data_IF_748637478325
#
_entry.id   IF_748637478325
#
_cell.length_a   1.000
_cell.length_b   1.000
_cell.length_c   1.000
_cell.angle_alpha   90.00
_cell.angle_beta   90.00
_cell.angle_gamma   90.00
#
_symmetry.space_group_name_H-M   'P 1'
#
loop_
_entity.id
_entity.type
_entity.pdbx_description
1 polymer ?
#
# COMPACT_ATOMS: atom_id res chain seq x y z
N UNK A 1 14.69 9.73 4.64
CA UNK A 1 13.47 9.16 4.91
C UNK A 1 13.29 8.19 3.80
N UNK A 2 12.65 6.81 3.99
CA UNK A 2 12.95 6.55 2.98
C UNK A 2 11.17 6.59 2.20
N UNK A 3 11.86 6.73 0.77
CA UNK A 3 10.13 7.18 0.14
C UNK A 3 9.44 5.46 -0.21
N UNK A 4 8.13 5.63 0.44
CA UNK A 4 7.02 4.07 0.36
C UNK A 4 5.47 4.98 -0.45
N UNK A 5 5.36 3.86 -1.10
CA UNK A 5 3.93 3.54 -1.59
C UNK A 5 3.32 2.47 -1.19
N UNK A 6 1.98 2.57 -0.83
CA UNK A 6 1.29 1.43 -0.34
C UNK A 6 -0.25 1.99 -1.39
N UNK A 7 -0.10 0.12 -1.93
CA UNK A 7 -1.02 -0.16 -2.93
C UNK A 7 -2.16 -1.01 -2.47
N UNK A 8 -3.29 -0.69 -2.67
CA UNK A 8 -4.39 -1.14 -2.14
C UNK A 8 -4.92 -0.40 -1.19
N UNK A 9 -4.11 0.94 -1.05
CA UNK A 9 -4.57 1.78 0.24
C UNK A 9 -6.10 2.51 0.27
N UNK A 10 -6.85 1.99 -0.58
CA UNK A 10 -8.30 2.15 0.23
C UNK A 10 -8.66 1.07 0.09
N UNK A 11 -8.64 -0.26 0.80
CA UNK A 11 -8.86 -1.30 1.51
C UNK A 11 -8.34 -1.40 3.39
N UNK A 12 -8.79 -2.30 3.77
CA UNK A 12 -8.76 -2.82 5.07
C UNK A 12 -7.10 -2.91 5.32
N UNK A 13 -6.48 -3.80 4.47
CA UNK A 13 -5.16 -4.13 5.04
C UNK A 13 -4.29 -2.92 4.78
N UNK A 14 -4.11 -1.95 3.15
CA UNK A 14 -3.70 -0.64 2.98
C UNK A 14 -4.10 0.24 3.78
N UNK A 15 -5.26 0.59 4.57
CA UNK A 15 -5.40 1.20 5.60
C UNK A 15 -4.57 0.80 7.14
N UNK A 16 -3.98 -0.22 7.27
CA UNK A 16 -3.24 -0.93 8.30
C UNK A 16 -2.42 -0.23 7.83
N UNK A 17 -1.71 -0.28 6.80
CA UNK A 17 -0.26 0.19 6.27
C UNK A 17 -0.33 1.63 6.78
N UNK A 18 -1.33 2.77 5.98
CA UNK A 18 -1.36 4.39 6.22
C UNK A 18 -1.21 4.27 7.55
N UNK A 19 -2.05 4.09 8.65
CA UNK A 19 -1.64 3.63 9.95
C UNK A 19 -0.41 3.81 10.99
N UNK A 20 0.23 2.74 10.47
CA UNK A 20 1.60 2.23 10.80
C UNK A 20 2.65 3.30 10.11
N UNK A 21 2.74 3.30 9.20
CA UNK A 21 3.47 4.30 8.21
C UNK A 21 3.51 5.76 8.61
N UNK A 22 2.24 6.74 9.26
CA UNK A 22 2.18 7.89 9.23
C UNK A 22 3.11 8.47 10.07
N UNK A 23 3.67 7.91 11.20
CA UNK A 23 4.35 8.64 11.96
C UNK A 23 5.50 8.01 12.14
N UNK A 24 6.14 6.82 11.21
CA UNK A 24 6.89 6.23 11.33
C UNK A 24 8.29 6.96 11.20
N UNK A 25 9.53 6.58 11.43
CA UNK A 25 10.57 7.53 11.74
C UNK A 25 11.34 7.49 10.93
N UNK A 26 11.44 5.95 10.00
CA UNK A 26 12.12 6.12 8.96
C UNK A 26 11.65 6.07 7.34
N UNK A 27 9.84 6.11 7.39
CA UNK A 27 9.47 6.09 5.93
C UNK A 27 8.76 7.38 6.38
N UNK A 28 8.55 7.81 4.83
CA UNK A 28 7.62 8.56 4.41
C UNK A 28 6.50 8.62 3.30
N UNK A 29 5.11 8.08 3.83
CA UNK A 29 4.28 7.66 2.67
C UNK A 29 4.19 8.67 1.36
N UNK A 30 4.79 8.62 0.65
CA UNK A 30 5.20 9.35 -0.53
C UNK A 30 3.83 9.44 -2.01
N UNK A 31 3.21 7.81 -1.42
CA UNK A 31 2.05 7.61 -2.52
C UNK A 31 1.49 6.64 -2.17
N UNK A 32 0.12 6.66 -2.70
CA UNK A 32 -1.08 6.00 -2.25
C UNK A 32 -1.97 5.14 -4.10
N UNK A 33 -1.80 4.42 -4.09
CA UNK A 33 -2.46 3.43 -5.10
C UNK A 33 -3.30 2.73 -4.80
N UNK A 34 -4.27 2.35 -5.80
CA UNK A 34 -5.80 1.94 -5.80
C UNK A 34 -6.41 1.11 -6.83
N UNK A 35 -7.56 0.98 -7.39
CA UNK A 35 -7.79 0.84 -8.60
C UNK A 35 -8.53 1.64 -9.38
N UNK A 36 -8.13 1.67 -10.36
CA UNK A 36 -8.84 2.98 -11.72
C UNK A 36 -9.92 3.33 -10.95
N UNK A 37 -11.20 2.75 -10.35
CA UNK A 37 -12.07 3.52 -9.76
C UNK A 37 -11.83 4.68 -8.82
N UNK A 38 -10.58 4.82 -8.28
CA UNK A 38 -10.16 5.74 -6.99
C UNK A 38 -8.95 6.33 -7.81
N UNK A 39 -8.16 6.27 -8.55
CA UNK A 39 -7.35 7.30 -9.15
C UNK A 39 -7.66 8.13 -9.61
N UNK A 40 -6.98 9.34 -9.80
CA UNK A 40 -7.12 10.86 -9.72
C UNK A 40 -7.54 12.09 -8.83
N UNK A 41 -8.76 10.81 -7.92
CA UNK A 41 -9.21 11.57 -6.51
C UNK A 41 -8.19 11.91 -5.19
N UNK A 42 -8.34 12.67 -4.46
CA UNK A 42 -7.87 12.84 -3.31
C UNK A 42 -7.79 11.40 -2.28
N UNK A 43 -7.05 10.56 -1.38
CA UNK A 43 -6.99 9.73 -0.86
C UNK A 43 -8.46 9.72 0.65
N UNK A 44 -8.75 11.23 1.00
CA UNK A 44 -10.44 11.26 1.38
C UNK A 44 -11.16 11.19 0.28
N UNK A 45 -11.19 12.02 -0.45
CA UNK A 45 -12.63 11.11 -1.55
C UNK A 45 -12.82 10.00 -2.04
N UNK A 46 -11.54 8.79 -2.26
CA UNK A 46 -11.49 7.95 -2.34
C UNK A 46 -11.95 7.03 -1.34
N UNK A 47 -11.85 6.91 -0.19
CA UNK A 47 -12.40 6.76 1.05
C UNK A 47 -13.79 7.35 1.52
N UNK A 48 -14.60 7.87 0.98
CA UNK A 48 -15.99 8.71 1.13
C UNK A 48 -16.75 7.70 0.20
N UNK A 49 -18.13 7.42 0.40
CA UNK A 49 -19.15 6.96 -0.07
C UNK A 49 -19.76 8.44 -0.78
N UNK A 50 -19.82 8.10 -1.93
CA UNK A 50 -20.17 9.67 -2.33
C UNK A 50 -21.36 9.89 -2.65
N UNK A 51 -22.51 9.27 -2.10
CA UNK A 51 -23.39 9.53 -1.71
C UNK A 51 -24.07 10.08 -0.36
N UNK A 52 -23.07 9.56 0.60
CA UNK A 52 -23.61 9.78 1.93
C UNK A 52 -23.07 10.33 2.80
N UNK A 53 -21.56 10.64 1.79
CA UNK A 53 -20.06 11.46 2.40
C UNK A 53 -19.92 10.38 3.27
N UNK A 54 -19.97 9.40 4.46
CA UNK A 54 -19.84 8.57 5.30
C UNK A 54 -18.13 7.87 5.01
N UNK A 55 -17.31 8.40 6.05
CA UNK A 55 -15.94 7.43 5.65
C UNK A 55 -15.59 6.49 5.86
N UNK A 56 -15.28 5.06 4.73
CA UNK A 56 -14.78 4.37 4.88
C UNK A 56 -13.62 4.19 5.63
N UNK A 57 -13.36 4.45 6.62
CA UNK A 57 -11.70 4.08 7.40
C UNK A 57 -11.88 3.32 8.71
N UNK A 58 -11.27 2.44 8.99
CA UNK A 58 -11.41 0.95 9.97
C UNK A 58 -10.29 0.53 10.62
N UNK A 59 -9.26 1.58 10.21
CA UNK A 59 -7.89 1.20 10.97
C UNK A 59 -7.25 2.50 12.14
N UNK A 60 -8.69 3.07 12.90
CA UNK A 60 -8.21 3.62 13.69
C UNK A 60 -8.80 5.02 14.17
N UNK A 61 -7.84 5.78 14.63
CA UNK A 61 -8.15 7.59 13.84
C UNK A 61 -8.05 7.83 13.09
N UNK A 62 -7.96 8.81 11.93
CA UNK A 62 -8.21 8.96 10.50
C UNK A 62 -6.59 9.72 10.59
N UNK A 63 -6.16 9.20 9.34
CA UNK A 63 -4.64 9.99 9.06
C UNK A 63 -5.05 11.57 8.64
N UNK A 64 -3.63 11.73 8.94
CA UNK A 64 -3.45 13.55 9.27
C UNK A 64 -3.63 14.13 7.64
N UNK A 65 -4.31 15.34 7.44
CA UNK A 65 -4.83 15.89 6.69
C UNK A 65 -3.66 15.67 5.46
N UNK A 66 -2.43 16.37 5.74
CA UNK A 66 -1.51 15.95 4.11
C UNK A 66 -1.72 14.26 3.81
N UNK A 67 -1.91 13.47 4.23
CA UNK A 67 -2.13 12.03 4.02
C UNK A 67 -3.30 12.09 3.31
N UNK A 68 -4.87 12.69 3.66
CA UNK A 68 -5.37 12.75 3.48
C UNK A 68 -5.93 13.57 2.08
N UNK A 69 -5.14 14.55 1.60
CA UNK A 69 -4.55 15.19 0.59
C UNK A 69 -3.96 14.87 -0.41
N UNK A 70 -3.54 13.67 -0.33
CA UNK A 70 -2.61 13.00 -1.21
C UNK A 70 -3.49 12.07 -2.62
N UNK A 71 -2.91 12.66 -3.37
CA UNK A 71 -4.11 12.05 -5.16
C UNK A 71 -4.17 10.91 -4.78
N UNK A 72 -4.69 9.81 -5.26
CA UNK A 72 -4.70 8.40 -5.07
C UNK A 72 -4.17 7.91 -6.67
N UNK A 73 -3.04 7.45 -7.16
CA UNK A 73 -2.64 6.78 -8.31
C UNK A 73 -3.47 5.53 -8.85
N UNK A 74 -3.81 5.34 -10.53
CA UNK A 74 -3.87 4.23 -10.61
C UNK A 74 -3.14 3.04 -10.15
N UNK A 75 -3.48 1.76 -9.52
CA UNK A 75 -1.91 0.81 -8.92
C UNK A 75 -1.52 0.08 -10.40
N UNK A 76 -1.57 0.04 -11.18
CA UNK A 76 -1.40 -0.24 -12.66
C UNK A 76 -0.19 0.72 -13.31
N UNK A 77 -0.82 1.88 -13.32
CA UNK A 77 0.01 3.01 -14.04
C UNK A 77 1.44 3.80 -12.74
N UNK A 78 1.30 3.04 -11.59
CA UNK A 78 2.58 3.51 -10.53
C UNK A 78 4.03 3.38 -10.64
N UNK A 79 4.87 4.06 -11.34
CA UNK A 79 6.29 3.75 -11.79
C UNK A 79 6.99 3.76 -9.97
N UNK A 80 7.46 2.31 -10.12
CA UNK A 80 8.23 1.87 -9.03
C UNK A 80 9.57 2.48 -8.29
N UNK A 81 10.36 2.84 -9.63
CA UNK A 81 11.48 3.30 -9.85
C UNK A 81 11.47 4.64 -9.04
N UNK A 82 10.20 5.40 -8.19
CA UNK A 82 10.47 6.80 -7.21
C UNK A 82 10.38 6.12 -5.53
N UNK A 83 10.47 4.97 -5.38
CA UNK A 83 9.68 4.40 -4.06
C UNK A 83 10.86 3.66 -3.58
N UNK A 84 11.71 3.83 -2.48
CA UNK A 84 12.44 2.73 -1.71
C UNK A 84 12.01 1.49 -0.99
N UNK A 85 10.81 1.53 -1.22
CA UNK A 85 10.07 0.35 -0.64
C UNK A 85 8.23 0.41 -1.26
N UNK A 86 7.96 -0.58 -1.63
CA UNK A 86 6.14 -0.33 -1.93
C UNK A 86 5.74 -1.93 -0.90
N UNK A 87 4.63 -1.28 -0.36
CA UNK A 87 3.74 -2.10 1.10
C UNK A 87 2.48 -2.39 -0.25
N UNK A 88 1.94 -3.82 -0.30
CA UNK A 88 0.58 -4.08 -1.07
C UNK A 88 -0.35 -4.48 -0.27
N UNK A 89 -1.32 -4.27 -0.57
CA UNK A 89 -2.35 -4.85 0.57
C UNK A 89 -3.57 -5.41 -0.72
N UNK A 90 -3.38 -5.70 -1.02
CA UNK A 90 -4.06 -6.36 -2.66
C UNK A 90 -4.52 -8.12 -2.28
N UNK A 91 -5.29 -8.00 -3.46
CA UNK A 91 -5.61 -9.67 -3.04
C UNK A 91 -4.83 -10.39 -3.91
N UNK A 92 -4.94 -11.68 -4.49
CA UNK A 92 -3.94 -12.62 -4.62
C UNK A 92 -3.98 -12.53 -6.47
N UNK A 93 -5.29 -12.26 -7.21
CA UNK A 93 -5.21 -11.94 -8.45
C UNK A 93 -4.84 -10.75 -8.65
N UNK A 94 -4.54 -9.69 -8.53
CA UNK A 94 -4.06 -8.36 -9.22
C UNK A 94 -2.36 -8.43 -8.53
N UNK A 95 -2.07 -9.06 -7.24
CA UNK A 95 -0.67 -9.49 -6.85
C UNK A 95 -0.35 -10.03 -7.59
N UNK A 96 -0.78 -10.92 -8.52
CA UNK A 96 0.11 -11.77 -9.45
C UNK A 96 1.13 -10.73 -10.77
N UNK A 97 0.20 -9.74 -11.10
CA UNK A 97 0.43 -9.33 -12.03
C UNK A 97 1.30 -7.83 -11.79
N UNK A 98 0.97 -7.44 -10.81
CA UNK A 98 1.57 -6.25 -10.08
C UNK A 98 2.80 -6.18 -9.71
N UNK A 99 2.95 -6.95 -8.55
CA UNK A 99 3.89 -7.21 -7.53
C UNK A 99 4.93 -7.56 -8.35
N UNK A 100 5.18 -8.71 -9.32
CA UNK A 100 6.35 -8.93 -10.18
C UNK A 100 7.06 -7.13 -10.99
N UNK A 101 6.07 -6.63 -11.34
CA UNK A 101 6.50 -5.48 -12.34
C UNK A 101 7.27 -4.43 -11.11
N UNK A 102 6.84 -3.90 -9.76
CA UNK A 102 7.22 -3.57 -8.98
C UNK A 102 8.64 -4.19 -8.55
N UNK A 103 8.63 -5.16 -8.42
CA UNK A 103 9.52 -6.00 -7.54
C UNK A 103 10.94 -5.53 -7.96
N UNK A 104 10.88 -5.43 -9.78
CA UNK A 104 12.03 -5.14 -10.74
C UNK A 104 12.60 -3.90 -10.42
N UNK A 105 12.00 -2.84 -9.70
CA UNK A 105 12.65 -1.61 -9.23
C UNK A 105 12.95 -1.93 -7.95
N UNK A 106 11.94 -1.63 -6.91
CA UNK A 106 12.23 -1.54 -5.55
C UNK A 106 11.53 -2.75 -4.85
N UNK A 107 12.11 -3.08 -3.65
CA UNK A 107 11.37 -3.76 -2.88
C UNK A 107 9.79 -3.67 -2.53
N UNK A 108 9.09 -4.98 -2.94
CA UNK A 108 7.98 -4.92 -2.24
C UNK A 108 7.56 -5.86 -0.97
N UNK A 109 6.59 -5.33 -0.11
CA UNK A 109 6.56 -5.93 1.01
C UNK A 109 4.99 -6.24 0.85
N UNK A 110 4.54 -7.18 0.84
CA UNK A 110 3.07 -7.88 0.83
C UNK A 110 2.29 -8.90 1.36
N UNK A 111 1.29 -8.49 1.69
CA UNK A 111 0.28 -9.32 2.28
C UNK A 111 -0.44 -10.10 1.65
N UNK A 112 -0.21 -10.36 0.22
CA UNK A 112 -1.09 -11.40 -0.76
C UNK A 112 -0.40 -12.54 -0.50
N UNK A 113 -1.02 -13.88 -0.86
CA UNK A 113 -0.89 -14.90 -1.00
C UNK A 113 0.07 -15.88 -2.25
N UNK A 114 0.26 -14.54 -3.30
CA UNK A 114 0.34 -14.99 -4.77
C UNK A 114 1.61 -15.30 -4.90
N UNK A 115 2.68 -15.19 -3.73
CA UNK A 115 4.07 -15.54 -4.05
C UNK A 115 4.40 -16.13 -2.77
N UNK A 116 3.30 -16.56 -1.76
CA UNK A 116 4.03 -17.36 -0.41
C UNK A 116 4.88 -18.55 -0.48
N UNK A 117 4.35 -19.14 -1.40
CA UNK A 117 5.16 -20.73 -1.89
C UNK A 117 6.11 -20.71 -2.75
N UNK A 118 6.65 -19.43 -2.95
CA UNK A 118 8.02 -19.43 -4.40
C UNK A 118 9.09 -19.75 -3.74
N UNK A 119 10.04 -20.64 -4.15
CA UNK A 119 11.51 -20.81 -3.30
C UNK A 119 12.22 -19.43 -2.95
N UNK A 120 12.59 -18.68 -3.57
CA UNK A 120 12.87 -17.46 -4.00
C UNK A 120 12.22 -16.23 -2.98
N UNK A 121 10.73 -16.11 -2.93
CA UNK A 121 10.24 -15.77 -1.82
C UNK A 121 10.34 -15.68 0.12
N UNK A 122 11.16 -14.73 0.24
CA UNK A 122 11.11 -15.12 1.96
C UNK A 122 9.42 -14.65 2.61
N UNK A 123 9.01 -15.55 3.68
CA UNK A 123 8.13 -14.84 4.33
C UNK A 123 8.10 -14.99 5.51
N UNK A 124 8.14 -13.32 6.07
CA UNK A 124 8.50 -13.28 7.21
C UNK A 124 7.31 -12.82 8.39
N UNK A 125 7.98 -13.42 9.60
CA UNK A 125 7.08 -13.30 11.07
C UNK A 125 8.04 -12.74 11.94
N UNK A 126 7.61 -11.40 11.96
CA UNK A 126 8.99 -10.78 12.80
C UNK A 126 8.94 -11.30 14.11
N UNK A 127 10.32 -11.49 15.05
CA UNK A 127 10.19 -11.81 15.82
C UNK A 127 10.49 -13.29 15.93
N UNK A 128 10.00 -14.15 14.89
CA UNK A 128 9.84 -15.63 14.78
C UNK A 128 10.59 -16.44 13.66
N UNK A 129 10.78 -15.36 12.60
CA UNK A 129 11.97 -16.12 11.42
C UNK A 129 12.87 -15.12 10.85
N UNK A 130 13.12 -14.20 11.70
CA UNK A 130 13.86 -13.00 11.02
C UNK A 130 15.18 -12.94 10.11
N UNK A 131 15.68 -14.57 10.52
CA UNK A 131 16.72 -15.25 10.16
C UNK A 131 16.40 -15.50 8.74
N UNK A 132 14.83 -15.51 7.93
CA UNK A 132 15.39 -15.50 6.60
C UNK A 132 15.30 -14.18 5.75
N UNK A 133 15.66 -13.49 6.27
CA UNK A 133 15.79 -12.21 5.43
C UNK A 133 17.06 -12.24 4.65
#
# INVERSE_FOLDING_TARGET
MLQAAIVGATGIVGQQFVQALQHHPWFTIAALAASPRSAGKSYRQALQNPETGAMHWYAGSLPNTAILDLPVEAADELDPTRFDVIFTGIESEPAKTLEPLYAKSCPVISTASAFRYEEDVPVLIPGVNDDHI
#
